data_IF_676995287679
#
_entry.id   IF_676995287679
#
_cell.length_a   1.000
_cell.length_b   1.000
_cell.length_c   1.000
_cell.angle_alpha   90.00
_cell.angle_beta   90.00
_cell.angle_gamma   90.00
#
_symmetry.space_group_name_H-M   'P 1'
#
loop_
_entity.id
_entity.type
_entity.pdbx_description
1 polymer ?
#
# COMPACT_ATOMS: atom_id res chain seq x y z
N UNK A 1 0.77 1.10 7.63
CA UNK A 1 0.18 0.40 6.84
C UNK A 1 0.99 -1.27 6.68
N UNK A 2 1.66 -1.32 6.86
CA UNK A 2 2.53 -3.13 7.12
C UNK A 2 1.22 -4.18 6.90
N UNK A 3 0.18 -4.04 7.99
CA UNK A 3 -0.79 -5.03 7.97
C UNK A 3 -1.91 -5.01 6.73
N UNK A 4 -1.72 -3.88 5.71
CA UNK A 4 -2.55 -3.49 4.90
C UNK A 4 -2.36 -3.74 3.44
N UNK A 5 -0.83 -3.45 3.21
CA UNK A 5 -0.01 -3.31 1.81
C UNK A 5 0.81 -4.16 2.36
N UNK A 6 0.83 -5.41 3.24
CA UNK A 6 1.17 -6.73 2.99
C UNK A 6 1.40 -7.39 1.68
N UNK A 7 1.74 -7.89 1.18
CA UNK A 7 2.00 -8.91 0.24
C UNK A 7 1.25 -10.53 0.85
N UNK A 8 1.03 -11.45 0.00
CA UNK A 8 0.62 -12.81 -0.18
C UNK A 8 1.15 -13.29 1.31
N UNK A 9 0.80 -13.79 1.84
CA UNK A 9 1.40 -14.79 3.01
C UNK A 9 1.86 -16.32 2.45
N UNK A 10 2.33 -16.75 3.19
CA UNK A 10 3.40 -18.08 2.33
C UNK A 10 2.09 -19.84 2.54
N UNK A 11 0.39 -18.96 2.78
CA UNK A 11 -0.50 -19.90 2.02
C UNK A 11 -1.14 -19.47 0.94
N UNK A 12 -0.38 -18.31 0.29
CA UNK A 12 -1.28 -17.46 -0.68
C UNK A 12 -2.11 -16.83 -0.53
N UNK A 13 -2.27 -16.02 0.66
CA UNK A 13 -3.85 -15.30 1.14
C UNK A 13 -3.43 -14.04 0.80
N UNK A 14 -4.92 -13.29 0.20
CA UNK A 14 -4.33 -11.71 -0.28
C UNK A 14 -4.10 -10.77 1.40
N UNK A 15 -3.55 -10.07 1.16
CA UNK A 15 -3.24 -8.68 1.55
C UNK A 15 -4.67 -8.24 1.80
N UNK A 16 -5.15 -7.46 2.78
CA UNK A 16 -6.14 -6.53 2.52
C UNK A 16 -6.04 -5.52 1.19
N UNK A 17 -5.11 -4.93 0.93
CA UNK A 17 -5.08 -4.21 -0.67
C UNK A 17 -5.26 -5.33 -1.67
N UNK A 18 -5.05 -6.42 -1.81
CA UNK A 18 -5.25 -7.33 -2.91
C UNK A 18 -6.51 -7.59 -2.43
N UNK A 19 -7.19 -8.13 -1.65
CA UNK A 19 -8.70 -8.65 -1.43
C UNK A 19 -9.32 -7.64 -1.81
N UNK A 20 -9.15 -6.25 -1.31
CA UNK A 20 -9.71 -4.74 -2.01
C UNK A 20 -10.01 -4.84 -3.39
N UNK A 21 -9.24 -5.36 -3.94
CA UNK A 21 -9.18 -5.03 -5.67
C UNK A 21 -9.21 -6.45 -6.18
N UNK A 22 -10.20 -7.53 -6.04
CA UNK A 22 -9.92 -8.53 -6.36
C UNK A 22 -11.85 -8.91 -6.38
N UNK A 23 -12.86 -7.84 -6.00
CA UNK A 23 -14.16 -7.74 -6.35
C UNK A 23 -14.54 -7.10 -7.34
N UNK A 24 -13.56 -7.57 -8.45
CA UNK A 24 -13.62 -6.85 -10.34
C UNK A 24 -14.44 -5.33 -10.34
N UNK A 25 -13.05 -4.62 -10.11
CA UNK A 25 -13.25 -2.92 -10.72
C UNK A 25 -13.47 -3.36 -11.55
N UNK A 26 -14.56 -2.27 -11.96
CA UNK A 26 -15.03 -1.64 -13.56
C UNK A 26 -14.07 -0.60 -14.08
N UNK A 27 -13.09 -0.62 -15.00
CA UNK A 27 -12.30 0.10 -15.48
C UNK A 27 -12.93 0.88 -16.58
N UNK A 28 -13.70 2.24 -16.27
CA UNK A 28 -14.12 2.96 -17.05
C UNK A 28 -12.74 3.33 -18.80
N UNK A 29 -11.41 3.48 -18.09
CA UNK A 29 -10.08 3.28 -18.88
C UNK A 29 -8.96 3.22 -17.92
N UNK A 30 -8.73 1.73 -18.59
CA UNK A 30 -7.55 1.24 -18.40
C UNK A 30 -6.06 2.04 -17.87
N UNK A 31 -6.28 2.65 -19.01
CA UNK A 31 -4.69 3.86 -19.02
C UNK A 31 -5.20 5.20 -17.88
N UNK A 32 -6.07 5.13 -16.75
CA UNK A 32 -6.62 5.84 -15.82
C UNK A 32 -7.12 5.23 -15.03
N UNK A 33 -6.73 4.42 -14.29
CA UNK A 33 -7.11 3.79 -13.17
C UNK A 33 -7.67 4.09 -11.98
N UNK A 34 -8.89 5.32 -12.15
CA UNK A 34 -9.10 5.89 -11.13
C UNK A 34 -10.03 4.90 -10.27
N UNK A 35 -10.36 3.91 -10.47
CA UNK A 35 -11.32 3.23 -9.56
C UNK A 35 -10.72 2.51 -8.60
N UNK A 36 -8.79 2.10 -9.12
CA UNK A 36 -7.99 1.21 -8.12
C UNK A 36 -7.47 2.37 -7.20
N UNK A 37 -7.64 3.55 -7.55
CA UNK A 37 -6.77 4.67 -6.80
C UNK A 37 -7.89 4.67 -5.67
N UNK A 38 -8.78 5.21 -6.13
CA UNK A 38 -10.06 5.04 -5.18
C UNK A 38 -10.31 4.63 -4.11
N UNK A 39 -10.29 2.97 -4.02
CA UNK A 39 -9.95 2.12 -3.28
C UNK A 39 -9.04 1.87 -2.67
N UNK A 40 -7.02 2.18 -3.10
CA UNK A 40 -6.48 2.46 -1.87
C UNK A 40 -5.96 3.56 -1.56
N UNK A 41 -6.77 4.46 -1.89
CA UNK A 41 -6.53 6.02 -1.16
C UNK A 41 -7.35 5.88 0.06
N UNK A 42 -8.74 4.82 -0.28
CA UNK A 42 -9.41 5.01 1.35
C UNK A 42 -8.95 4.50 2.43
N UNK A 43 -7.93 3.48 2.25
CA UNK A 43 -6.65 2.98 3.57
C UNK A 43 -5.82 3.89 3.67
N UNK A 44 -5.91 5.41 3.53
CA UNK A 44 -4.65 6.49 3.76
C UNK A 44 -3.56 5.19 3.52
N UNK A 45 -2.62 5.28 2.41
CA UNK A 45 -1.52 4.59 2.70
C UNK A 45 -0.22 5.02 2.80
N UNK A 46 0.51 4.70 3.55
CA UNK A 46 2.06 5.26 3.93
C UNK A 46 2.76 4.50 4.01
N UNK A 47 3.26 4.35 2.88
CA UNK A 47 4.75 3.36 2.72
C UNK A 47 5.30 3.34 3.41
N UNK A 48 6.27 4.55 3.85
CA UNK A 48 7.27 4.95 4.42
C UNK A 48 6.82 4.60 5.58
N UNK A 49 5.96 4.50 6.50
CA UNK A 49 5.41 3.56 7.40
C UNK A 49 5.22 1.69 7.24
N UNK A 50 5.19 1.45 6.26
CA UNK A 50 4.57 0.31 5.82
C UNK A 50 5.99 -0.88 5.47
N UNK A 51 7.35 -0.57 5.33
CA UNK A 51 8.59 -0.78 5.34
C UNK A 51 9.47 -0.23 5.91
N UNK A 52 9.11 0.29 7.10
CA UNK A 52 9.96 1.43 7.98
C UNK A 52 10.84 2.16 7.10
N UNK A 53 11.24 3.34 7.50
CA UNK A 53 12.63 4.06 7.34
C UNK A 53 13.39 4.48 8.36
N UNK A 54 13.32 3.33 8.77
CA UNK A 54 14.75 2.69 10.18
C UNK A 54 15.54 1.27 9.71
N UNK A 55 16.67 1.96 9.94
CA UNK A 55 17.47 0.26 9.60
C UNK A 55 17.06 -0.06 10.74
N UNK A 56 17.92 -1.37 10.26
CA UNK A 56 18.08 -2.89 11.31
C UNK A 56 18.19 -2.25 12.49
N UNK A 57 19.04 -1.48 13.18
CA UNK A 57 19.87 -0.98 14.47
C UNK A 57 18.85 0.00 14.81
N UNK A 58 17.41 0.53 14.26
CA UNK A 58 17.31 1.84 14.59
C UNK A 58 17.13 3.11 13.97
N UNK A 59 18.12 3.38 13.48
CA UNK A 59 18.54 4.79 12.92
C UNK A 59 17.85 5.04 11.98
N UNK A 60 17.55 6.78 11.78
CA UNK A 60 16.74 6.98 10.98
C UNK A 60 17.87 7.37 9.84
N UNK A 61 17.07 6.67 8.78
CA UNK A 61 17.85 6.80 7.49
C UNK A 61 17.70 7.93 6.03
N UNK A 62 16.79 8.94 6.98
CA UNK A 62 16.13 10.48 5.72
C UNK A 62 15.71 10.74 6.85
N UNK A 63 16.29 12.29 6.91
CA UNK A 63 15.07 13.10 8.12
C UNK A 63 14.66 14.62 6.63
N UNK A 64 13.33 14.44 6.24
CA UNK A 64 12.73 15.18 4.92
C UNK A 64 12.14 16.52 5.75
N UNK A 65 12.75 17.63 5.25
CA UNK A 65 12.39 18.92 5.90
C UNK A 65 11.68 19.67 4.76
N UNK A 66 9.90 19.69 4.76
CA UNK A 66 9.51 20.14 3.93
C UNK A 66 9.10 21.51 4.33
N UNK A 67 9.36 22.56 3.55
CA UNK A 67 9.45 24.18 3.36
C UNK A 67 7.90 24.64 3.77
#
# INVERSE_FOLDING_TARGET
STWNAGPRDPKGQPGPYEAALMDRHQLHDPSQPLEIQRTVHSFDPCIACAVHVVDPDGEELSQIRIR
#
